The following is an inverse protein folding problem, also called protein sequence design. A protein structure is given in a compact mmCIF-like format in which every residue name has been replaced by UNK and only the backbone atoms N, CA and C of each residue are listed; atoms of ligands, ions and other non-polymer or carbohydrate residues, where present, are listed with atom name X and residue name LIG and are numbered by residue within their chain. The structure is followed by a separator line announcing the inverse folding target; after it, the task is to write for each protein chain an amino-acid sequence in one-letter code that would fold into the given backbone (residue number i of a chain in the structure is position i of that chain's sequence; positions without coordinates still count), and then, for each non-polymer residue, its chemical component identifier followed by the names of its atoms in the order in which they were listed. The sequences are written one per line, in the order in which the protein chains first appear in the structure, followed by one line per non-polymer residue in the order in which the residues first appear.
data_IF_439345889796
#
_entry.id   IF_439345889796
#
_cell.length_a   1.000
_cell.length_b   1.000
_cell.length_c   1.000
_cell.angle_alpha   90.00
_cell.angle_beta   90.00
_cell.angle_gamma   90.00
#
_symmetry.space_group_name_H-M   'P 1'
#
loop_
_entity.id
_entity.type
_entity.pdbx_description
1 polymer ?
#
# COMPACT_ATOMS: atom_id res chain seq x y z
N UNK A 1 6.67 21.05 -2.77
CA UNK A 1 8.24 21.33 -3.51
C UNK A 1 8.73 20.44 -4.96
N UNK A 2 9.61 20.12 -5.41
CA UNK A 2 9.50 19.61 -6.63
C UNK A 2 11.58 19.14 -6.19
N UNK A 3 11.40 17.89 -7.11
CA UNK A 3 12.50 17.48 -6.84
C UNK A 3 13.73 17.89 -7.59
N UNK A 4 14.72 17.71 -6.82
CA UNK A 4 16.40 18.62 -7.30
C UNK A 4 17.20 17.79 -8.72
N UNK A 5 15.92 16.19 -9.07
CA UNK A 5 16.81 15.81 -10.40
C UNK A 5 15.68 15.59 -10.96
N UNK A 6 15.99 14.97 -12.50
CA UNK A 6 15.25 14.94 -13.57
C UNK A 6 14.08 13.84 -13.46
N UNK A 7 13.02 13.85 -12.93
CA UNK A 7 12.21 12.99 -12.74
C UNK A 7 11.07 13.50 -14.24
N UNK A 8 10.56 12.77 -14.77
CA UNK A 8 9.49 12.76 -15.51
C UNK A 8 8.51 11.77 -15.89
N UNK A 9 7.17 12.07 -16.47
CA UNK A 9 6.35 11.22 -16.81
C UNK A 9 6.96 10.27 -17.42
N UNK A 10 7.63 10.10 -18.18
CA UNK A 10 8.05 9.43 -18.99
C UNK A 10 9.03 8.39 -18.76
N UNK A 11 9.83 8.74 -17.22
CA UNK A 11 10.67 8.17 -16.69
C UNK A 11 9.96 7.16 -16.01
N UNK A 12 8.38 7.44 -15.47
CA UNK A 12 7.34 6.85 -14.87
C UNK A 12 6.78 5.75 -15.19
N UNK A 13 6.55 6.09 -16.94
CA UNK A 13 6.18 5.07 -18.09
C UNK A 13 6.96 4.03 -17.97
N UNK A 14 8.31 4.15 -18.00
CA UNK A 14 9.36 3.54 -17.54
C UNK A 14 9.47 2.44 -17.15
N UNK A 15 9.18 2.78 -15.53
CA UNK A 15 9.11 2.45 -14.27
C UNK A 15 8.36 1.52 -14.19
N UNK A 16 6.70 1.63 -14.48
CA UNK A 16 5.35 1.31 -14.25
C UNK A 16 4.80 1.00 -15.08
N UNK A 17 5.54 0.56 -15.93
CA UNK A 17 4.61 -0.09 -17.31
C UNK A 17 3.44 -0.03 -17.68
N UNK A 18 2.00 0.37 -18.39
CA UNK A 18 0.96 -0.74 -18.42
C UNK A 18 -0.17 0.23 -16.91
N UNK A 19 0.13 1.37 -16.56
CA UNK A 19 -0.50 1.59 -15.79
C UNK A 19 -1.27 3.20 -16.45
N UNK A 20 -2.84 2.71 -16.36
CA UNK A 20 -3.62 3.86 -17.26
C UNK A 20 -3.77 5.27 -16.95
N UNK A 21 -3.15 5.46 -15.35
CA UNK A 21 -3.37 6.49 -14.56
C UNK A 21 -2.28 7.38 -13.99
N UNK A 22 -1.03 6.85 -14.90
CA UNK A 22 0.45 6.94 -15.05
C UNK A 22 0.43 8.90 -14.18
N UNK A 23 -0.54 9.85 -15.11
CA UNK A 23 -0.53 10.46 -15.19
C UNK A 23 -0.71 11.42 -13.94
N UNK A 24 -1.62 10.81 -13.19
CA UNK A 24 -2.38 11.13 -11.79
C UNK A 24 -1.53 10.47 -10.20
N UNK A 25 -0.55 9.50 -11.26
CA UNK A 25 0.20 8.72 -10.28
C UNK A 25 1.46 10.01 -9.98
N UNK A 26 2.15 9.95 -11.26
CA UNK A 26 2.70 11.61 -10.97
C UNK A 26 3.03 12.91 -10.65
N UNK A 27 1.97 12.99 -10.38
CA UNK A 27 1.48 14.44 -10.31
C UNK A 27 1.69 14.39 -8.36
N UNK A 28 0.74 13.02 -7.99
CA UNK A 28 0.83 12.61 -6.38
C UNK A 28 2.36 12.56 -5.75
N UNK A 29 2.93 11.59 -6.68
CA UNK A 29 4.73 11.46 -6.72
C UNK A 29 5.23 12.69 -6.14
N UNK A 30 5.72 13.57 -7.16
CA UNK A 30 6.02 14.74 -6.90
C UNK A 30 5.77 15.83 -6.09
N UNK A 31 4.13 16.00 -5.49
CA UNK A 31 3.53 16.95 -4.36
C UNK A 31 4.22 16.03 -3.30
N UNK A 32 3.99 15.10 -2.81
CA UNK A 32 4.11 14.02 -1.45
C UNK A 32 5.57 13.93 -1.30
N UNK A 33 6.11 13.26 -1.77
CA UNK A 33 7.77 12.59 -1.89
C UNK A 33 8.86 13.74 -1.24
N UNK A 34 8.87 14.63 -1.95
CA UNK A 34 9.43 15.31 -1.31
C UNK A 34 9.40 15.88 0.40
N UNK A 35 8.76 16.27 0.67
CA UNK A 35 8.10 16.45 2.12
C UNK A 35 8.45 15.17 3.25
N UNK A 36 8.33 13.92 2.74
CA UNK A 36 8.85 12.98 3.44
C UNK A 36 10.33 12.78 3.14
N UNK A 37 11.19 13.62 2.47
CA UNK A 37 12.40 13.50 2.22
C UNK A 37 13.01 12.28 1.13
N UNK A 38 12.22 11.93 0.47
CA UNK A 38 12.06 10.85 -0.72
C UNK A 38 12.42 11.47 -2.00
N UNK A 39 13.97 12.28 -2.00
CA UNK A 39 13.93 12.99 -2.58
C UNK A 39 15.73 12.90 -3.71
N UNK A 40 16.28 12.11 -3.07
CA UNK A 40 17.24 11.53 -4.48
C UNK A 40 16.66 10.47 -5.39
N UNK A 41 17.56 10.04 -6.53
CA UNK A 41 17.45 9.13 -7.33
C UNK A 41 17.25 7.93 -6.69
N UNK A 42 18.37 7.01 -5.71
CA UNK A 42 18.24 6.18 -5.28
C UNK A 42 17.10 5.94 -4.28
N UNK A 43 16.49 7.18 -3.05
CA UNK A 43 15.57 6.79 -2.42
C UNK A 43 14.10 6.46 -3.13
N UNK A 44 13.76 7.33 -4.31
CA UNK A 44 12.67 7.23 -5.66
C UNK A 44 13.02 6.00 -5.77
N UNK A 45 13.54 5.52 -6.58
CA UNK A 45 14.09 4.36 -6.95
C UNK A 45 13.87 3.10 -6.23
N UNK A 46 13.94 3.37 -4.57
CA UNK A 46 13.60 2.49 -4.22
C UNK A 46 12.22 2.34 -3.82
N UNK A 47 11.68 3.23 -3.22
CA UNK A 47 10.39 3.35 -2.73
C UNK A 47 9.44 3.14 -3.94
N UNK A 48 9.95 3.33 -5.50
CA UNK A 48 8.79 3.00 -6.83
C UNK A 48 9.20 1.79 -6.97
N UNK A 49 10.07 1.26 -6.41
CA UNK A 49 10.35 -0.71 -6.58
C UNK A 49 9.33 -1.63 -5.50
N UNK A 50 9.28 -0.75 -3.60
CA UNK A 50 9.13 -1.73 -3.64
C UNK A 50 7.18 -1.61 -3.34
N UNK A 51 7.09 -0.22 -3.78
CA UNK A 51 5.32 0.15 -4.26
C UNK A 51 4.80 -0.27 -5.44
N UNK A 52 5.76 -0.60 -6.50
CA UNK A 52 5.56 -1.38 -7.47
C UNK A 52 5.51 -2.94 -7.46
N UNK A 53 6.37 -3.24 -6.55
CA UNK A 53 5.60 -5.01 -6.16
C UNK A 53 4.74 -4.99 -5.40
N UNK A 54 4.49 -4.23 -4.37
CA UNK A 54 3.25 -4.20 -3.49
C UNK A 54 1.94 -4.20 -3.77
N UNK A 55 1.90 -3.25 -4.33
CA UNK A 55 0.70 -3.01 -5.45
C UNK A 55 0.53 -3.49 -6.94
N UNK A 56 1.65 -4.31 -7.08
CA UNK A 56 1.15 -5.19 -8.98
C UNK A 56 1.03 -3.73 -9.93
N UNK A 57 1.95 -3.12 -9.73
CA UNK A 57 2.71 -1.81 -10.45
C UNK A 57 1.84 -0.57 -10.35
N UNK A 58 1.02 -0.18 -9.04
CA UNK A 58 0.31 1.09 -8.54
C UNK A 58 -1.08 0.77 -9.34
N UNK A 59 -1.83 -0.82 -9.45
CA UNK A 59 -3.06 -1.16 -9.34
C UNK A 59 -3.82 -1.60 -8.68
N UNK A 60 -3.47 -2.73 -7.84
CA UNK A 60 -4.02 -3.15 -6.30
C UNK A 60 -3.91 -2.49 -5.63
N UNK A 61 -4.67 -1.13 -5.22
CA UNK A 61 -4.34 -0.47 -4.40
C UNK A 61 -5.43 -0.40 -3.04
N UNK A 62 -6.11 -1.09 -3.24
CA UNK A 62 -6.98 -1.89 -2.14
C UNK A 62 -7.28 -3.16 -2.05
N UNK A 63 -7.54 -3.52 -0.70
CA UNK A 63 -7.41 -5.41 -0.70
C UNK A 63 -8.57 -5.83 -1.28
N UNK A 64 -8.26 -7.26 -2.39
CA UNK A 64 -9.42 -7.98 -2.60
C UNK A 64 -10.30 -8.50 -1.71
N UNK A 65 -11.51 -8.43 -1.57
CA UNK A 65 -12.05 -9.30 -0.63
C UNK A 65 -13.43 -9.80 -1.57
N UNK A 66 -13.56 -9.90 -2.62
CA UNK A 66 -13.91 -10.54 -3.84
C UNK A 66 -13.85 -12.53 -3.68
N UNK A 67 -13.67 -12.90 -2.48
CA UNK A 67 -13.23 -13.95 -2.49
C UNK A 67 -15.24 -15.36 -2.72
N UNK A 68 -14.86 -16.94 -3.02
CA UNK A 68 -15.56 -17.81 -2.95
C UNK A 68 -16.05 -18.41 -2.15
N UNK A 69 -17.13 -18.85 -1.91
CA UNK A 69 -16.97 -20.03 -0.47
C UNK A 69 -15.71 -20.81 -0.37
N UNK A 70 -14.97 -21.47 -1.19
CA UNK A 70 -14.00 -22.38 -1.12
C UNK A 70 -12.32 -21.80 -1.00
N UNK A 71 -12.35 -20.22 -1.33
CA UNK A 71 -11.37 -20.11 -0.62
C UNK A 71 -11.55 -19.09 0.68
N UNK A 72 -12.73 -18.97 1.18
CA UNK A 72 -13.11 -18.46 2.41
C UNK A 72 -12.44 -19.34 3.54
N UNK A 73 -13.07 -21.06 3.16
CA UNK A 73 -12.89 -21.85 4.03
C UNK A 73 -11.59 -22.01 4.18
N UNK A 74 -10.76 -22.42 3.01
CA UNK A 74 -8.91 -22.44 2.77
C UNK A 74 -8.20 -21.26 3.83
N UNK A 75 -8.63 -20.23 3.00
CA UNK A 75 -7.92 -19.32 4.01
C UNK A 75 -7.70 -19.01 5.37
N UNK A 76 -9.64 -18.36 5.42
CA UNK A 76 -10.23 -17.68 6.93
C UNK A 76 -11.34 -18.91 7.02
N UNK A 77 -10.67 -20.21 8.00
CA UNK A 77 -11.63 -21.71 8.35
C UNK A 77 -11.24 -21.57 9.55
N UNK A 78 -10.98 -19.97 10.45
CA UNK A 78 -11.06 -19.68 11.95
C UNK A 78 -12.26 -18.99 11.78
N UNK A 79 -12.91 -18.64 10.88
CA UNK A 79 -13.70 -16.88 11.27
C UNK A 79 -15.29 -17.88 10.19
N UNK A 80 -15.06 -18.94 9.25
CA UNK A 80 -16.27 -19.46 8.10
C UNK A 80 -16.31 -21.01 8.29
N UNK A 81 -17.50 -21.68 8.48
CA UNK A 81 -17.81 -22.73 8.14
C UNK A 81 -18.18 -22.63 6.72
N UNK A 82 -18.64 -23.66 5.83
CA UNK A 82 -18.92 -24.34 4.85
C UNK A 82 -20.89 -23.22 4.57
N UNK A 83 -21.47 -23.53 5.42
CA UNK A 83 -22.84 -22.88 5.72
C UNK A 83 -22.57 -20.82 5.55
N UNK A 84 -21.74 -20.86 6.53
CA UNK A 84 -21.13 -19.32 6.33
C UNK A 84 -20.77 -18.81 5.75
N UNK A 85 -19.48 -19.35 5.19
CA UNK A 85 -18.66 -19.19 3.76
C UNK A 85 -19.98 -18.97 2.80
N UNK A 86 -21.02 -19.46 2.48
CA UNK A 86 -22.16 -19.74 1.23
C UNK A 86 -22.86 -18.82 1.68
N UNK A 87 -23.08 -17.92 2.98
CA UNK A 87 -24.42 -16.81 3.38
C UNK A 87 -23.86 -15.80 2.92
N UNK A 88 -22.26 -15.49 3.46
CA UNK A 88 -21.47 -14.09 3.02
C UNK A 88 -21.43 -13.82 1.52
N UNK A 89 -20.56 -14.99 0.99
CA UNK A 89 -21.12 -15.38 -0.52
C UNK A 89 -22.16 -14.47 -1.54
N UNK A 90 -22.84 -15.03 -0.70
CA UNK A 90 -24.87 -14.47 -1.41
C UNK A 90 -25.34 -13.15 -1.24
N UNK A 91 -24.46 -12.14 -0.45
CA UNK A 91 -25.19 -10.76 0.19
C UNK A 91 -24.38 -10.00 -1.01
N UNK A 92 -25.74 -9.08 -1.24
CA UNK A 92 -25.14 -8.02 -2.17
C UNK A 92 -24.25 -7.27 -1.78
N UNK A 93 -23.64 -6.61 -0.72
CA UNK A 93 -22.95 -6.10 0.17
C UNK A 93 -21.41 -7.31 0.87
N UNK A 94 -21.94 -8.62 -0.39
CA UNK A 94 -20.40 -9.82 0.46
C UNK A 94 -19.16 -9.07 0.60
N UNK A 95 -18.07 -8.18 -0.39
CA UNK A 95 -17.03 -7.85 0.29
C UNK A 95 -16.94 -6.97 1.40
N UNK A 96 -17.44 -6.63 1.74
CA UNK A 96 -18.13 -5.46 3.19
C UNK A 96 -18.22 -6.19 4.31
N UNK A 97 -19.34 -7.12 4.14
CA UNK A 97 -19.42 -8.23 5.37
C UNK A 97 -18.15 -9.27 5.52
N UNK A 98 -17.80 -9.75 4.36
CA UNK A 98 -16.65 -10.08 4.95
C UNK A 98 -15.81 -9.67 5.35
N UNK A 99 -15.10 -8.59 4.80
CA UNK A 99 -14.16 -7.28 5.76
C UNK A 99 -14.20 -7.71 6.82
N UNK A 100 -15.97 -7.51 7.43
CA UNK A 100 -16.10 -7.14 9.10
C UNK A 100 -16.26 -7.97 9.83
N UNK A 101 -16.43 -9.13 9.12
CA UNK A 101 -15.95 -10.28 9.88
C UNK A 101 -14.80 -11.24 10.05
N UNK A 102 -14.27 -10.98 9.08
CA UNK A 102 -12.78 -11.40 9.19
C UNK A 102 -12.02 -10.25 10.15
N UNK A 103 -11.82 -9.23 9.95
CA UNK A 103 -11.13 -7.85 10.83
C UNK A 103 -12.03 -7.37 12.39
N UNK A 104 -12.90 -8.16 12.57
CA UNK A 104 -13.23 -7.91 13.81
C UNK A 104 -12.80 -8.14 14.74
N UNK A 105 -12.89 -7.10 15.56
CA UNK A 105 -12.10 -7.18 16.74
C UNK A 105 -10.51 -6.97 16.90
N UNK A 106 -10.40 -6.93 15.58
CA UNK A 106 -8.48 -7.31 15.64
C UNK A 106 -7.90 -5.63 14.69
N UNK A 107 -6.94 -5.27 15.34
CA UNK A 107 -5.95 -3.98 15.14
C UNK A 107 -6.46 -2.83 15.54
N UNK A 108 -7.65 -2.81 16.54
CA UNK A 108 -8.42 -2.13 16.96
C UNK A 108 -10.12 -1.71 16.61
N UNK A 109 -10.06 -2.65 15.83
CA UNK A 109 -11.44 -2.17 14.77
C UNK A 109 -12.43 -3.16 16.25
N UNK A 110 -13.80 -2.61 15.74
CA UNK A 110 -14.72 -2.95 17.21
C UNK A 110 -15.16 -4.41 16.51
N UNK A 111 -16.25 -4.61 17.36
CA UNK A 111 -16.63 -6.06 16.25
C UNK A 111 -17.43 -6.05 15.10
N UNK A 112 -17.88 -7.14 14.78
CA UNK A 112 -18.21 -6.89 13.52
C UNK A 112 -19.39 -6.15 12.36
N UNK A 113 -20.49 -5.91 13.76
CA UNK A 113 -21.33 -4.96 13.66
C UNK A 113 -20.97 -3.59 13.44
N UNK A 114 -19.77 -3.21 13.99
CA UNK A 114 -19.24 -1.89 14.07
C UNK A 114 -19.50 -1.27 12.70
N UNK A 115 -18.91 -2.10 11.58
CA UNK A 115 -18.39 -1.71 10.28
C UNK A 115 -17.01 -1.64 9.88
N UNK A 116 -16.28 -1.84 10.95
CA UNK A 116 -14.59 -1.07 11.19
C UNK A 116 -13.50 -2.02 9.91
N UNK A 117 -14.26 -3.60 10.33
CA UNK A 117 -13.47 -4.04 9.33
C UNK A 117 -13.16 -3.75 8.08
N UNK A 118 -14.36 -3.13 7.29
CA UNK A 118 -14.15 -3.17 6.02
C UNK A 118 -13.91 -1.35 5.74
N UNK A 119 -14.43 -0.61 7.04
CA UNK A 119 -13.92 0.88 6.69
C UNK A 119 -12.24 1.10 6.86
N UNK A 120 -11.79 0.13 7.81
CA UNK A 120 -9.86 -0.01 7.55
C UNK A 120 -9.24 -0.98 7.38
N UNK A 121 -10.40 -1.37 5.92
CA UNK A 121 -9.33 -2.93 5.50
C UNK A 121 -8.27 -2.46 4.36
N UNK A 122 -7.71 -3.19 3.71
CA UNK A 122 -5.91 -2.62 3.01
C UNK A 122 -6.58 -1.73 2.12
N UNK A 123 -5.64 -0.98 2.21
CA UNK A 123 -5.72 0.54 1.09
C UNK A 123 -3.85 1.07 0.92
N UNK A 124 -3.88 1.57 -0.18
CA UNK A 124 -2.97 2.52 -0.44
C UNK A 124 -1.28 1.62 -1.38
N UNK A 125 -0.48 2.36 -1.44
CA UNK A 125 0.76 1.28 -2.32
C UNK A 125 1.41 0.47 -1.42
N UNK A 126 1.56 1.07 -0.25
CA UNK A 126 1.64 -0.01 1.35
C UNK A 126 0.81 -0.21 1.70
N UNK A 127 0.10 -1.41 1.82
CA UNK A 127 -1.26 -1.69 2.25
C UNK A 127 -1.72 -1.39 3.56
N UNK A 128 -2.45 -0.20 4.03
CA UNK A 128 -2.49 0.44 5.57
C UNK A 128 -3.93 -0.96 5.95
N UNK A 129 -3.40 -1.18 7.08
CA UNK A 129 -4.54 -1.88 7.37
C UNK A 129 -4.81 -1.75 8.86
N UNK A 130 -6.75 -2.38 9.41
CA UNK A 130 -6.88 -1.78 10.35
C UNK A 130 -6.91 -0.16 11.49
N UNK A 131 -7.75 0.02 12.39
CA UNK A 131 -8.09 1.10 12.96
C UNK A 131 -7.04 1.24 13.89
N UNK A 132 -6.27 0.60 14.62
CA UNK A 132 -5.07 1.65 15.13
C UNK A 132 -3.93 2.21 13.66
N UNK A 133 -3.79 1.14 12.83
CA UNK A 133 -2.86 1.71 11.52
C UNK A 133 -3.52 3.08 11.34
N UNK A 134 -4.95 2.82 10.62
CA UNK A 134 -5.45 4.28 10.40
C UNK A 134 -5.08 5.36 11.24
N UNK A 135 -5.35 5.34 12.17
CA UNK A 135 -5.19 6.16 13.56
C UNK A 135 -4.13 6.81 13.36
N UNK A 136 -3.18 6.11 13.78
CA UNK A 136 -1.36 6.43 13.57
C UNK A 136 -1.13 7.35 12.38
N UNK A 137 -1.81 6.57 10.93
CA UNK A 137 -1.60 7.56 10.16
C UNK A 137 -1.99 9.21 10.01
N UNK A 138 -3.57 9.08 9.81
CA UNK A 138 -4.34 10.06 10.56
C UNK A 138 -3.70 11.40 11.65
N UNK A 139 -3.22 10.85 12.92
CA UNK A 139 -2.38 11.60 13.73
C UNK A 139 -1.17 12.33 13.04
N UNK A 140 -0.82 11.28 11.85
CA UNK A 140 0.37 12.49 11.67
C UNK A 140 0.25 13.37 10.69
N UNK A 141 -1.25 12.84 9.91
CA UNK A 141 -1.59 14.44 8.45
C UNK A 141 -2.57 15.04 9.59
N UNK A 142 -2.90 14.92 10.70
CA UNK A 142 -3.91 16.36 11.83
C UNK A 142 -5.21 16.05 10.81
N UNK A 143 -5.73 14.51 10.34
CA UNK A 143 -6.76 14.42 9.88
C UNK A 143 -7.60 13.63 11.01
N UNK A 144 -8.88 13.32 11.17
CA UNK A 144 -10.07 12.07 11.69
C UNK A 144 -9.16 11.11 10.53
N UNK A 145 -9.73 9.99 11.81
CA UNK A 145 -9.56 8.73 11.52
C UNK A 145 -10.05 8.20 10.09
N UNK A 146 -11.66 9.11 9.86
CA UNK A 146 -12.41 8.94 9.06
C UNK A 146 -11.92 9.59 7.80
N UNK A 147 -11.57 10.43 7.85
CA UNK A 147 -10.52 11.59 6.58
C UNK A 147 -9.40 10.96 6.25
N UNK A 148 -8.71 10.20 6.43
CA UNK A 148 -7.89 9.48 6.34
C UNK A 148 -8.25 8.09 5.97
N UNK A 149 -9.10 7.27 6.13
CA UNK A 149 -10.11 6.11 5.19
C UNK A 149 -10.72 6.86 4.27
N UNK A 150 -11.10 8.35 3.38
CA UNK A 150 -11.14 8.37 2.67
C UNK A 150 -10.65 8.88 1.88
N UNK A 151 -9.39 9.63 2.33
CA UNK A 151 -8.06 10.35 1.95
C UNK A 151 -7.56 8.98 1.10
N UNK A 152 -7.27 8.24 1.64
CA UNK A 152 -6.82 6.13 0.78
C UNK A 152 -7.28 5.80 -0.41
N UNK A 153 -8.96 6.06 -0.49
CA UNK A 153 -8.95 6.21 -1.77
C UNK A 153 -8.48 6.88 -3.22
N UNK A 154 -7.63 8.30 -2.74
CA UNK A 154 -7.35 9.15 -3.83
C UNK A 154 -5.88 8.35 -3.73
N UNK A 155 -5.54 9.09 -5.24
CA UNK A 155 -3.91 8.90 -5.37
C UNK A 155 -2.95 9.71 -4.62
N UNK A 156 -3.27 10.88 -3.90
CA UNK A 156 -2.71 11.20 -2.93
C UNK A 156 -2.63 10.72 -1.92
N UNK A 157 -3.66 9.95 -1.37
CA UNK A 157 -3.48 9.52 -0.14
C UNK A 157 -2.81 8.10 0.27
N UNK A 158 -3.07 7.51 -1.37
CA UNK A 158 -2.25 6.39 -1.64
C UNK A 158 -0.64 6.28 -1.54
N UNK A 159 -0.31 7.53 -2.22
CA UNK A 159 1.01 7.91 -2.17
C UNK A 159 1.96 8.16 -0.23
N UNK A 160 0.76 9.13 0.18
CA UNK A 160 1.16 9.65 1.63
C UNK A 160 1.29 8.68 2.67
N UNK A 161 0.42 7.84 2.21
CA UNK A 161 -0.05 6.44 3.33
C UNK A 161 1.52 5.88 3.97
N UNK A 162 2.06 5.49 2.46
CA UNK A 162 3.01 4.70 1.93
C UNK A 162 4.57 5.24 2.10
N UNK A 163 4.30 7.10 2.12
CA UNK A 163 5.67 7.58 2.03
C UNK A 163 5.60 8.03 3.88
N UNK A 164 4.44 8.02 4.54
CA UNK A 164 3.80 7.97 6.09
C UNK A 164 4.80 6.70 6.82
N UNK A 165 4.59 5.30 6.00
CA UNK A 165 5.18 4.64 6.56
C UNK A 165 6.45 4.56 6.38
N UNK A 166 6.92 4.64 5.39
CA UNK A 166 8.32 4.68 4.42
C UNK A 166 9.03 6.02 6.08
N UNK A 167 9.07 6.32 5.85
CA UNK A 167 9.45 7.41 7.35
C UNK A 167 9.29 7.45 8.49
N UNK A 168 8.52 6.56 9.04
CA UNK A 168 8.31 6.13 10.40
C UNK A 168 8.87 4.93 10.61
N UNK A 169 9.46 4.53 9.76
CA UNK A 169 10.28 2.91 9.47
C UNK A 169 11.63 3.08 9.20
N UNK A 170 12.28 4.42 8.77
CA UNK A 170 13.36 4.98 8.44
C UNK A 170 13.97 4.45 7.44
N UNK A 171 12.87 4.02 6.31
CA UNK A 171 13.42 3.80 5.13
C UNK A 171 14.37 3.93 4.53
N UNK A 172 14.46 5.47 4.28
CA UNK A 172 15.44 6.65 3.55
C UNK A 172 17.27 5.93 4.12
N UNK A 173 17.12 5.30 4.98
CA UNK A 173 18.67 4.85 5.69
C UNK A 173 19.28 3.76 4.88
N UNK A 174 18.40 2.52 4.19
CA UNK A 174 18.32 1.56 3.24
C UNK A 174 18.46 1.61 2.02
N UNK A 175 17.76 2.80 1.44
CA UNK A 175 17.70 2.85 -0.25
C UNK A 175 19.18 4.11 -0.28
N UNK A 176 19.71 4.75 1.06
CA UNK A 176 20.61 5.23 0.58
C UNK A 176 22.06 4.00 0.23
N UNK A 177 21.75 3.22 1.50
CA UNK A 177 22.44 1.83 0.81
C UNK A 177 22.62 0.92 -0.33
N UNK A 178 21.49 1.16 -0.98
CA UNK A 178 21.11 0.12 -1.61
C UNK A 178 20.47 -1.52 -1.08
N UNK A 179 20.46 -0.99 0.79
CA UNK A 179 19.72 -2.45 0.84
C UNK A 179 18.31 -2.54 1.12
N UNK A 180 17.78 -3.01 0.01
CA UNK A 180 16.79 -3.77 -0.70
C UNK A 180 16.29 -4.65 0.34
N UNK A 181 17.31 -6.11 1.02
CA UNK A 181 17.55 -6.97 1.85
C UNK A 181 16.53 -6.53 2.88
N UNK A 182 17.25 -5.75 3.70
CA UNK A 182 16.62 -5.26 5.11
C UNK A 182 15.22 -4.48 4.65
N UNK A 183 15.20 -3.53 3.37
CA UNK A 183 14.01 -2.34 3.44
C UNK A 183 12.72 -3.95 3.28
N UNK A 184 13.26 -4.51 2.36
CA UNK A 184 11.97 -6.06 2.26
C UNK A 184 11.14 -6.19 3.46
N UNK A 185 12.39 -6.80 4.63
CA UNK A 185 11.92 -7.79 5.44
C UNK A 185 10.84 -6.44 6.84
N UNK A 186 11.50 -5.12 6.83
CA UNK A 186 10.66 -3.99 7.05
C UNK A 186 9.68 -3.96 6.42
N UNK A 187 9.21 -4.07 5.61
CA UNK A 187 7.74 -3.77 4.39
C UNK A 187 6.82 -5.04 4.56
N UNK A 188 7.74 -6.32 4.40
CA UNK A 188 6.69 -7.39 4.36
C UNK A 188 6.83 -8.33 5.31
N UNK A 189 7.59 -8.16 6.45
CA UNK A 189 8.47 -9.17 7.65
C UNK A 189 9.25 -10.21 7.08
N UNK A 190 9.85 -10.85 6.31
CA UNK A 190 10.33 -11.56 5.52
C UNK A 190 10.57 -11.62 3.85
N UNK A 191 11.27 -11.84 3.49
CA UNK A 191 12.04 -11.93 2.61
C UNK A 191 11.42 -11.91 0.76
N UNK A 192 9.87 -12.13 0.82
CA UNK A 192 8.87 -12.82 0.08
C UNK A 192 8.99 -11.41 -1.32
N UNK A 193 9.19 -12.01 -2.68
CA UNK A 193 9.21 -10.98 -3.88
C UNK A 193 10.67 -10.41 -3.96
N UNK A 194 11.83 -10.58 -2.65
CA UNK A 194 13.23 -9.76 -2.93
C UNK A 194 13.68 -9.86 -4.14
N UNK A 195 13.87 -11.36 -5.09
CA UNK A 195 14.50 -10.80 -6.39
C UNK A 195 13.76 -10.26 -7.28
N UNK A 196 12.21 -10.02 -7.23
CA UNK A 196 11.34 -8.70 -8.04
C UNK A 196 11.62 -7.57 -7.64
N UNK A 197 11.89 -7.64 -6.43
CA UNK A 197 12.01 -5.98 -6.09
C UNK A 197 13.54 -5.29 -5.94
N UNK A 198 14.81 -6.42 -6.33
CA UNK A 198 15.67 -5.79 -6.24
C UNK A 198 15.79 -5.48 -7.96
N UNK A 199 15.09 -6.33 -8.64
CA UNK A 199 14.99 -6.06 -10.22
C UNK A 199 14.46 -4.35 -10.65
N UNK A 200 13.30 -3.97 -10.09
CA UNK A 200 12.47 -2.84 -10.02
C UNK A 200 13.41 -2.11 -9.75
N UNK A 201 14.12 -1.80 -8.52
CA UNK A 201 14.82 -1.00 -7.86
C UNK A 201 16.24 -0.43 -9.17
N UNK A 202 16.80 -1.81 -9.49
CA UNK A 202 18.20 -1.43 -10.32
C UNK A 202 17.51 -0.67 -11.81
N UNK A 203 16.10 -1.19 -12.23
CA UNK A 203 15.50 -0.97 -13.66
C UNK A 203 15.18 0.75 -13.37
N UNK A 204 14.31 0.77 -12.19
CA UNK A 204 14.14 2.27 -11.71
C UNK A 204 15.07 3.25 -11.73
N UNK A 205 16.91 2.75 -10.87
CA UNK A 205 17.84 3.56 -10.55
C UNK A 205 18.60 3.92 -12.22
N UNK A 206 18.71 3.30 -12.70
CA UNK A 206 19.08 3.21 -14.36
C UNK A 206 18.01 4.20 -15.37
N UNK A 207 16.73 3.91 -14.91
CA UNK A 207 15.57 5.21 -16.20
C UNK A 207 16.56 6.53 -15.21
N UNK A 208 16.49 6.69 -14.02
CA UNK A 208 16.49 7.93 -13.13
C UNK A 208 18.12 8.29 -13.04
N UNK A 209 18.80 7.44 -13.82
CA UNK A 209 19.88 8.02 -13.92
C UNK A 209 21.50 7.99 -12.60
N UNK A 210 20.47 7.50 -11.72
CA UNK A 210 21.65 6.46 -11.07
C UNK A 210 22.38 5.84 -11.11
N UNK A 211 23.85 5.67 -10.78
CA UNK A 211 24.45 4.48 -10.96
C UNK A 211 25.31 4.38 -9.47
#
# INVERSE_FOLDING_TARGET
MSFNFDFTVDHLKQIVPGNPYIDHWYEALCEILPDYDIDTPQRLAAFLAQCAHESGGFKAIKENLNYKPATLLKLFSKYFDQATAEHYCSLPNKQEAIANRIYANRMGNGPEASGDGYRYCGRGLIQLTGKDNYTRYAQSTEQSVEEASEHLTTFEGCVQSAAWFWEANNLNQYADKGDILTMTKRINGGTIGLEDRIKHYEHALHVLGGH
#
